data_IF_217102435678
#
_entry.id   IF_217102435678
#
_cell.length_a   1.000
_cell.length_b   1.000
_cell.length_c   1.000
_cell.angle_alpha   90.00
_cell.angle_beta   90.00
_cell.angle_gamma   90.00
#
_symmetry.space_group_name_H-M   'P 1'
#
loop_
_entity.id
_entity.type
_entity.pdbx_description
1 polymer ?
#
# COMPACT_ATOMS: atom_id res chain seq x y z
N UNK A 1 -29.26 25.50 -9.62
CA UNK A 1 -28.86 24.51 -11.22
C UNK A 1 -27.72 25.11 -11.56
N UNK A 2 -26.23 24.43 -10.95
CA UNK A 2 -25.32 24.26 -11.68
C UNK A 2 -25.26 22.78 -12.52
N UNK A 3 -25.68 23.09 -13.67
CA UNK A 3 -25.09 21.95 -14.43
C UNK A 3 -23.27 21.63 -14.91
N UNK A 4 -22.73 20.74 -14.20
CA UNK A 4 -21.08 20.74 -14.49
C UNK A 4 -21.25 19.58 -16.09
N UNK A 5 -20.65 20.61 -16.59
CA UNK A 5 -20.91 19.85 -18.25
C UNK A 5 -19.35 18.97 -18.23
N UNK A 6 -19.85 17.67 -18.11
CA UNK A 6 -18.24 16.91 -18.29
C UNK A 6 -17.51 17.25 -19.75
N UNK A 7 -16.12 17.84 -19.48
CA UNK A 7 -15.94 18.09 -20.59
C UNK A 7 -14.79 16.86 -21.31
N UNK A 8 -15.40 16.16 -22.34
CA UNK A 8 -14.79 15.34 -23.08
C UNK A 8 -13.08 15.47 -23.47
N UNK A 9 -11.98 14.74 -22.86
CA UNK A 9 -10.97 14.65 -23.01
C UNK A 9 -10.69 14.98 -24.68
N UNK A 10 -10.02 16.21 -25.40
CA UNK A 10 -9.35 16.19 -26.70
C UNK A 10 -8.16 15.67 -26.62
N UNK A 11 -8.31 14.73 -27.75
CA UNK A 11 -7.32 14.18 -27.80
C UNK A 11 -5.73 15.29 -27.92
N UNK A 12 -4.65 14.56 -27.48
CA UNK A 12 -3.28 15.20 -27.61
C UNK A 12 -2.53 16.75 -27.05
N UNK A 13 -2.17 16.60 -25.76
CA UNK A 13 -1.36 17.33 -25.03
C UNK A 13 -1.91 18.46 -24.09
N UNK A 14 -2.30 17.65 -22.88
CA UNK A 14 -2.46 18.76 -21.64
C UNK A 14 -2.08 18.50 -20.61
N UNK A 15 -1.19 19.43 -19.81
CA UNK A 15 -0.65 18.53 -18.56
C UNK A 15 -1.57 18.56 -18.30
N UNK A 16 -2.34 17.07 -17.43
CA UNK A 16 -3.16 16.58 -16.66
C UNK A 16 -2.62 16.95 -15.07
N UNK A 17 -2.60 18.06 -14.60
CA UNK A 17 -3.15 18.08 -13.29
C UNK A 17 -4.28 17.80 -12.95
N UNK A 18 -4.15 16.08 -13.08
CA UNK A 18 -5.78 15.80 -12.34
C UNK A 18 -5.23 15.11 -10.82
N UNK A 19 -5.81 15.65 -9.74
CA UNK A 19 -5.90 14.97 -8.50
C UNK A 19 -6.43 13.54 -8.92
N UNK A 20 -5.75 12.46 -8.30
CA UNK A 20 -6.06 11.20 -8.23
C UNK A 20 -7.07 10.83 -8.00
N UNK A 21 -7.89 10.12 -8.86
CA UNK A 21 -9.54 9.93 -8.16
C UNK A 21 -9.26 8.95 -6.75
N UNK A 22 -10.20 8.89 -5.79
CA UNK A 22 -10.45 8.39 -4.52
C UNK A 22 -11.27 6.99 -5.35
N UNK A 23 -10.54 5.57 -4.82
CA UNK A 23 -11.01 4.73 -5.22
C UNK A 23 -12.00 4.79 -3.94
N UNK A 24 -13.36 3.75 -4.62
CA UNK A 24 -14.45 3.92 -3.75
C UNK A 24 -14.94 2.53 -4.25
N UNK A 25 -15.24 1.22 -3.34
CA UNK A 25 -15.77 0.52 -3.04
C UNK A 25 -16.63 0.18 -2.99
N UNK A 26 -17.91 -0.30 -3.84
CA UNK A 26 -19.15 -0.91 -3.39
C UNK A 26 -19.03 -2.16 -2.97
N UNK A 27 -19.60 -1.80 -1.54
CA UNK A 27 -19.99 -3.58 -0.88
C UNK A 27 -21.38 -3.56 -0.47
N UNK A 28 -22.33 -5.00 -0.47
CA UNK A 28 -23.12 -5.36 -0.11
C UNK A 28 -22.44 -6.27 1.58
N UNK A 29 -23.46 -5.90 2.06
CA UNK A 29 -23.35 -6.59 3.70
C UNK A 29 -25.11 -6.20 4.39
N UNK A 30 -25.03 -7.88 4.57
CA UNK A 30 -26.43 -7.89 5.09
C UNK A 30 -27.90 -7.77 4.02
N UNK A 31 -27.41 -7.61 2.71
CA UNK A 31 -28.57 -6.90 1.54
C UNK A 31 -28.71 -5.45 1.47
N UNK A 32 -27.34 -4.82 2.22
CA UNK A 32 -27.35 -3.18 2.54
C UNK A 32 -26.36 -2.68 2.02
N UNK A 33 -26.42 -2.05 0.81
CA UNK A 33 -25.19 -1.56 -0.01
C UNK A 33 -24.94 -0.13 0.41
N UNK A 34 -23.65 -0.31 0.43
CA UNK A 34 -22.69 0.87 1.07
C UNK A 34 -21.84 1.23 -0.06
N UNK A 35 -21.57 2.69 -0.39
CA UNK A 35 -20.15 3.09 -1.13
C UNK A 35 -19.04 3.15 0.16
N UNK A 36 -18.21 3.17 -0.16
CA UNK A 36 -16.81 2.62 1.09
C UNK A 36 -16.09 3.85 0.21
N UNK A 37 -15.03 4.56 1.03
CA UNK A 37 -13.93 5.63 0.25
C UNK A 37 -12.80 4.79 1.30
N UNK A 38 -12.72 5.08 2.86
CA UNK A 38 -11.98 5.09 3.71
C UNK A 38 -11.63 3.58 3.85
N UNK A 39 -10.64 2.92 3.77
CA UNK A 39 -10.56 1.74 4.72
C UNK A 39 -10.62 1.39 6.30
N UNK A 40 -11.10 2.41 7.03
CA UNK A 40 -11.78 2.32 8.18
C UNK A 40 -13.32 2.06 8.01
N UNK A 41 -13.77 2.40 7.45
CA UNK A 41 -15.41 2.05 7.04
C UNK A 41 -15.60 0.69 6.64
N UNK A 42 -14.59 0.16 6.17
CA UNK A 42 -14.60 -1.26 5.68
C UNK A 42 -14.46 -2.16 6.25
N UNK A 43 -15.95 -2.87 6.02
CA UNK A 43 -16.58 -4.07 7.00
C UNK A 43 -15.47 -5.38 7.07
N UNK A 44 -15.19 -6.13 8.09
CA UNK A 44 -14.24 -7.11 8.93
C UNK A 44 -15.20 -8.21 7.87
N UNK A 45 -16.10 -8.58 6.90
CA UNK A 45 -16.63 -9.56 6.50
C UNK A 45 -17.87 -9.06 5.76
N UNK A 46 -17.47 -8.47 4.96
CA UNK A 46 -18.35 -7.79 3.48
C UNK A 46 -19.33 -9.58 2.57
N UNK A 47 -20.47 -9.42 2.23
CA UNK A 47 -21.01 -10.46 1.13
C UNK A 47 -20.69 -10.15 -0.02
N UNK A 48 -20.54 -8.79 -0.55
CA UNK A 48 -19.43 -8.80 -2.02
C UNK A 48 -18.75 -7.49 -2.00
N UNK A 49 -18.48 -7.47 -2.48
CA UNK A 49 -16.97 -5.84 -3.02
C UNK A 49 -17.14 -5.98 -4.45
N UNK A 50 -17.20 -5.01 -4.32
CA UNK A 50 -17.11 -4.29 -6.00
C UNK A 50 -15.81 -3.09 -6.46
N UNK A 51 -15.20 -3.48 -6.66
CA UNK A 51 -14.17 -2.50 -7.49
C UNK A 51 -13.85 -1.47 -8.68
N UNK A 52 -14.19 -0.33 -8.28
CA UNK A 52 -13.96 0.27 -9.66
C UNK A 52 -12.46 0.09 -10.54
N UNK A 53 -13.08 -0.58 -11.93
CA UNK A 53 -12.00 -0.81 -12.88
C UNK A 53 -11.89 0.57 -14.32
N UNK A 54 -10.59 0.16 -14.84
CA UNK A 54 -10.19 1.41 -15.48
C UNK A 54 -10.27 0.71 -16.80
N UNK A 55 -10.37 0.96 -18.10
CA UNK A 55 -9.62 0.85 -19.15
C UNK A 55 -8.11 1.59 -19.43
N UNK A 56 -7.23 0.95 -19.69
CA UNK A 56 -5.65 1.71 -19.42
C UNK A 56 -5.34 1.40 -21.51
N UNK A 57 -4.96 2.64 -21.67
CA UNK A 57 -4.15 2.84 -23.15
C UNK A 57 -3.12 3.30 -23.02
N UNK A 58 -2.37 2.17 -23.13
CA UNK A 58 -0.69 2.51 -23.05
C UNK A 58 -0.08 2.93 -24.29
N UNK A 59 1.01 3.80 -24.72
CA UNK A 59 1.15 3.93 -25.68
C UNK A 59 2.85 3.82 -25.48
N UNK A 60 3.59 3.20 -26.17
CA UNK A 60 4.83 2.67 -25.82
C UNK A 60 6.11 2.19 -27.20
N UNK A 61 7.21 2.81 -27.39
CA UNK A 61 8.08 2.08 -28.60
C UNK A 61 8.51 0.58 -28.61
N UNK A 62 8.54 -0.25 -29.33
CA UNK A 62 8.53 -1.19 -29.31
C UNK A 62 9.82 -1.91 -28.52
N UNK A 63 10.70 -1.52 -28.43
CA UNK A 63 11.98 -1.91 -27.65
C UNK A 63 11.40 -1.93 -25.93
N UNK A 64 10.90 -1.50 -25.58
CA UNK A 64 10.35 -1.35 -24.14
C UNK A 64 9.02 -2.68 -23.83
N UNK A 65 8.32 -2.83 -24.87
CA UNK A 65 7.25 -3.58 -24.75
C UNK A 65 7.74 -4.75 -23.57
N UNK A 66 8.41 -5.38 -23.61
CA UNK A 66 8.83 -6.43 -22.12
C UNK A 66 8.64 -6.13 -21.06
N UNK A 67 9.06 -5.18 -21.05
CA UNK A 67 8.72 -3.86 -19.62
C UNK A 67 7.58 -4.12 -19.76
N UNK A 68 6.55 -3.27 -19.97
CA UNK A 68 5.40 -3.06 -20.07
C UNK A 68 4.68 -4.54 -19.68
N UNK A 69 5.01 -5.31 -20.48
CA UNK A 69 4.41 -6.94 -20.18
C UNK A 69 4.89 -7.52 -18.74
N UNK A 70 5.69 -6.75 -18.10
CA UNK A 70 6.40 -7.47 -17.02
C UNK A 70 5.56 -6.81 -16.21
N UNK A 71 4.72 -5.91 -15.85
CA UNK A 71 3.91 -4.71 -15.11
C UNK A 71 2.63 -5.69 -15.59
N UNK A 72 2.09 -6.67 -16.06
CA UNK A 72 0.57 -7.19 -15.90
C UNK A 72 0.41 -8.26 -15.14
N UNK A 73 1.61 -8.94 -14.63
CA UNK A 73 1.10 -9.49 -13.22
C UNK A 73 1.05 -8.68 -11.96
N UNK A 74 2.26 -8.04 -11.83
CA UNK A 74 1.94 -6.79 -10.97
C UNK A 74 1.19 -5.90 -10.34
N UNK A 75 0.39 -5.33 -12.05
CA UNK A 75 -0.46 -4.81 -11.49
C UNK A 75 -2.06 -5.00 -11.86
N UNK A 76 -1.91 -6.48 -12.31
CA UNK A 76 -3.56 -7.07 -12.25
C UNK A 76 -3.83 -6.55 -13.62
N UNK A 77 -2.65 -6.12 -14.39
CA UNK A 77 -3.08 -5.43 -16.21
C UNK A 77 -3.57 -6.36 -16.99
N UNK A 78 -4.68 -6.84 -16.90
CA UNK A 78 -4.83 -7.97 -18.16
C UNK A 78 -4.92 -7.02 -19.90
N UNK A 79 -4.56 -7.05 -20.51
CA UNK A 79 -4.55 -6.62 -22.03
C UNK A 79 -5.47 -7.33 -23.05
N UNK A 80 -5.95 -6.26 -23.35
CA UNK A 80 -7.32 -6.95 -24.48
C UNK A 80 -7.22 -7.06 -25.63
N UNK A 81 -6.22 -5.33 -25.95
CA UNK A 81 -5.55 -5.75 -27.14
C UNK A 81 -4.33 -5.02 -27.94
N UNK A 82 -3.55 -5.11 -29.04
CA UNK A 82 -2.25 -4.26 -28.93
C UNK A 82 -2.61 -3.98 -30.40
N UNK A 83 -2.31 -2.52 -31.04
CA UNK A 83 -2.14 -1.95 -32.14
C UNK A 83 -0.90 -1.39 -32.28
N UNK A 84 -0.89 -1.67 -33.50
CA UNK A 84 0.30 -0.48 -34.07
C UNK A 84 0.32 1.16 -34.05
N UNK A 85 0.55 1.52 -33.65
CA UNK A 85 0.26 3.22 -33.72
C UNK A 85 1.67 4.34 -34.31
N UNK A 86 1.94 4.09 -35.54
CA UNK A 86 2.63 4.60 -36.31
C UNK A 86 4.07 3.73 -35.69
N UNK A 87 5.26 4.00 -35.35
CA UNK A 87 6.59 3.82 -34.77
C UNK A 87 6.31 3.57 -33.47
N UNK A 88 5.24 3.35 -32.77
CA UNK A 88 4.82 3.00 -31.60
C UNK A 88 3.85 1.75 -31.50
N UNK A 89 3.79 1.12 -30.25
CA UNK A 89 2.66 0.14 -30.09
C UNK A 89 1.62 0.90 -29.10
N UNK A 90 0.38 0.67 -29.48
CA UNK A 90 -0.90 1.17 -28.67
C UNK A 90 -1.35 -0.77 -27.61
N UNK A 91 -1.13 -0.72 -26.15
CA UNK A 91 -1.74 -1.60 -25.65
C UNK A 91 -2.70 -1.34 -24.55
N UNK A 92 -4.31 -1.73 -25.27
CA UNK A 92 -5.22 -1.54 -24.51
C UNK A 92 -5.66 -2.51 -23.54
N UNK A 93 -5.97 -2.49 -22.04
CA UNK A 93 -6.06 -3.42 -21.53
C UNK A 93 -6.99 -2.85 -20.53
N UNK A 94 -7.33 -3.61 -19.17
CA UNK A 94 -8.15 -3.26 -18.09
C UNK A 94 -7.76 -3.71 -16.81
N UNK A 95 -7.76 -2.70 -16.02
CA UNK A 95 -7.28 -3.11 -14.08
C UNK A 95 -8.12 -2.42 -13.04
N UNK A 96 -7.38 -2.55 -12.41
CA UNK A 96 -8.69 -2.11 -11.14
C UNK A 96 -8.04 -0.82 -10.69
N UNK A 97 -8.98 0.01 -10.06
CA UNK A 97 -8.47 1.42 -10.29
C UNK A 97 -7.14 1.44 -9.42
N UNK A 98 -7.41 0.60 -8.43
CA UNK A 98 -6.63 0.60 -6.86
C UNK A 98 -5.26 0.34 -7.57
N UNK A 99 -4.72 -0.04 -8.16
CA UNK A 99 -3.65 -0.75 -8.99
C UNK A 99 -2.96 0.54 -9.72
N UNK A 100 -3.49 1.49 -10.23
CA UNK A 100 -3.70 2.75 -11.02
C UNK A 100 -2.49 3.53 -9.57
N UNK A 101 -3.20 3.89 -8.79
CA UNK A 101 -3.10 4.35 -7.71
C UNK A 101 -1.88 4.00 -6.60
N UNK A 102 -1.43 2.51 -6.81
CA UNK A 102 -0.36 1.85 -5.64
C UNK A 102 0.83 2.56 -6.61
N UNK A 103 1.13 3.36 -7.45
CA UNK A 103 2.20 4.18 -8.00
C UNK A 103 3.32 3.18 -9.84
N UNK A 104 1.67 2.90 -10.03
CA UNK A 104 1.98 2.62 -12.00
C UNK A 104 2.71 3.72 -12.58
N UNK A 105 2.25 4.84 -12.37
CA UNK A 105 2.89 6.20 -13.21
C UNK A 105 4.35 6.04 -13.07
N UNK A 106 4.69 5.62 -11.71
CA UNK A 106 6.08 5.98 -11.44
C UNK A 106 7.14 4.63 -12.13
N UNK A 107 6.64 3.53 -12.13
CA UNK A 107 6.93 2.08 -12.32
C UNK A 107 6.66 2.34 -13.96
N UNK A 108 5.72 2.62 -14.34
CA UNK A 108 5.84 2.51 -16.27
C UNK A 108 6.67 3.30 -17.00
N UNK A 109 7.26 4.93 -15.92
CA UNK A 109 7.81 5.18 -16.35
C UNK A 109 9.52 4.93 -16.44
N UNK A 110 9.56 4.07 -14.96
CA UNK A 110 10.62 3.57 -14.38
C UNK A 110 11.92 2.36 -15.91
N UNK A 111 10.76 1.48 -16.25
CA UNK A 111 10.89 0.72 -17.11
C UNK A 111 10.55 0.73 -18.53
N UNK A 112 10.36 1.87 -19.14
CA UNK A 112 9.98 2.27 -20.64
C UNK A 112 11.17 3.61 -20.41
N UNK A 113 12.03 3.80 -19.40
CA UNK A 113 13.19 5.10 -19.53
C UNK A 113 12.32 6.37 -19.52
N UNK A 114 11.05 6.23 -19.44
CA UNK A 114 9.99 7.83 -19.65
C UNK A 114 9.76 7.81 -20.89
N UNK A 115 9.61 6.77 -21.94
CA UNK A 115 8.95 6.70 -23.49
C UNK A 115 7.69 6.41 -23.72
N UNK A 116 7.26 5.40 -22.51
CA UNK A 116 5.83 5.35 -22.50
C UNK A 116 4.91 6.53 -21.66
N UNK A 117 4.02 6.56 -22.74
CA UNK A 117 2.80 7.59 -22.20
C UNK A 117 1.48 6.47 -21.82
N UNK A 118 0.11 6.69 -20.75
CA UNK A 118 -1.05 6.32 -20.95
C UNK A 118 -2.33 7.26 -20.59
N UNK A 119 -2.98 7.13 -20.78
CA UNK A 119 -4.32 7.31 -20.33
C UNK A 119 -5.44 6.09 -20.06
N UNK A 120 -6.68 6.54 -19.03
CA UNK A 120 -7.50 5.81 -18.53
C UNK A 120 -9.09 6.20 -18.95
N UNK A 121 -9.50 5.89 -18.63
CA UNK A 121 -10.87 5.77 -17.96
C UNK A 121 -11.44 4.85 -17.27
N UNK A 122 -12.49 5.21 -16.48
CA UNK A 122 -13.17 4.71 -15.77
C UNK A 122 -14.54 3.69 -16.87
N UNK A 123 -14.54 2.96 -16.09
CA UNK A 123 -15.20 1.43 -17.16
C UNK A 123 -16.37 0.68 -15.22
N UNK A 124 -17.20 -0.28 -16.18
CA UNK A 124 -18.17 -0.75 -14.88
C UNK A 124 -17.28 -1.76 -14.10
N UNK A 125 -17.89 -1.80 -12.48
CA UNK A 125 -17.29 -2.36 -11.69
C UNK A 125 -16.99 -3.95 -11.63
N UNK A 126 -16.19 -4.63 -11.29
CA UNK A 126 -16.22 -6.04 -10.93
C UNK A 126 -16.16 -6.35 -9.81
N UNK A 127 -16.44 -7.51 -9.29
CA UNK A 127 -16.18 -8.29 -7.84
C UNK A 127 -14.75 -8.16 -7.72
N UNK A 128 -14.74 -7.72 -6.60
CA UNK A 128 -13.44 -7.79 -5.77
C UNK A 128 -13.18 -9.01 -4.80
N UNK A 129 -11.86 -9.83 -4.98
CA UNK A 129 -11.93 -10.51 -3.65
C UNK A 129 -11.02 -9.78 -2.97
N UNK A 130 -11.05 -8.69 -1.72
CA UNK A 130 -9.99 -7.94 -0.86
C UNK A 130 -10.81 -8.02 0.46
N UNK A 131 -9.26 -7.48 1.33
CA UNK A 131 -9.63 -7.63 2.82
C UNK A 131 -8.75 -6.36 3.11
N UNK A 132 -9.54 -5.85 4.54
CA UNK A 132 -8.79 -4.57 4.94
C UNK A 132 -7.45 -5.28 6.04
N UNK A 133 -6.16 -4.46 5.39
CA UNK A 133 -4.92 -4.04 5.95
C UNK A 133 -5.00 -3.60 7.00
N UNK A 134 -4.72 -3.39 8.54
CA UNK A 134 -4.92 -2.94 9.66
C UNK A 134 -2.93 -2.85 10.04
N UNK A 135 -2.67 -1.99 9.97
CA UNK A 135 -1.36 -1.44 11.01
C UNK A 135 -1.65 -1.43 12.39
N UNK A 136 -1.05 -2.23 13.12
CA UNK A 136 -1.05 -1.89 14.36
C UNK A 136 0.30 -1.51 14.85
N UNK A 137 0.85 -0.25 15.90
CA UNK A 137 1.93 0.13 16.34
C UNK A 137 1.41 0.28 18.02
N UNK A 138 2.18 -0.70 18.94
CA UNK A 138 2.01 -0.55 20.14
C UNK A 138 0.69 -1.12 20.36
N UNK A 139 0.44 -1.65 19.75
CA UNK A 139 -1.07 -2.50 19.57
C UNK A 139 -2.47 -1.29 19.88
N UNK A 140 -1.85 -0.27 19.11
CA UNK A 140 -2.93 0.34 18.99
C UNK A 140 -3.54 0.64 17.21
N UNK A 141 -4.68 0.40 16.61
CA UNK A 141 -4.57 0.68 15.17
C UNK A 141 -4.39 2.19 14.71
N UNK A 142 -3.35 2.40 13.20
CA UNK A 142 -2.90 3.52 13.22
C UNK A 142 -4.23 3.70 11.69
N UNK A 143 -5.19 4.38 11.88
CA UNK A 143 -5.87 4.12 10.02
C UNK A 143 -5.76 4.92 9.01
N UNK A 144 -4.71 5.83 8.90
CA UNK A 144 -3.79 6.33 8.11
C UNK A 144 -2.75 5.21 7.26
N UNK A 145 -2.82 4.27 8.07
CA UNK A 145 -1.83 3.14 7.22
C UNK A 145 -2.48 1.88 6.79
N UNK A 146 -3.90 1.73 7.26
CA UNK A 146 -4.87 0.82 6.72
C UNK A 146 -4.83 1.06 5.30
N UNK A 147 -5.60 -0.29 4.90
CA UNK A 147 -5.77 -0.66 3.26
C UNK A 147 -6.37 -1.53 2.83
N UNK A 148 -6.97 -1.36 1.86
CA UNK A 148 -7.81 -2.60 1.20
C UNK A 148 -7.00 -3.49 0.05
N UNK A 149 -6.52 -4.38 0.34
CA UNK A 149 -6.16 -4.90 -0.34
C UNK A 149 -6.41 -6.58 -1.07
N UNK A 150 -6.06 -6.88 -2.28
CA UNK A 150 -6.18 -8.32 -2.75
C UNK A 150 -6.07 -9.41 -1.87
N UNK A 151 -6.94 -10.36 -1.76
CA UNK A 151 -6.40 -11.56 -1.02
C UNK A 151 -5.25 -12.55 -0.95
N UNK A 152 -5.32 -12.54 -2.31
CA UNK A 152 -4.12 -13.49 -2.67
C UNK A 152 -2.35 -11.80 -2.15
N UNK A 153 -2.56 -11.22 -2.12
CA UNK A 153 -1.79 -10.67 -1.46
C UNK A 153 -1.22 -9.42 -0.54
N UNK A 154 -2.28 -9.88 0.15
CA UNK A 154 -2.56 -9.11 1.66
C UNK A 154 -1.47 -9.63 2.80
N UNK A 155 -1.22 -10.90 2.74
CA UNK A 155 -0.08 -11.75 3.46
C UNK A 155 1.89 -11.01 3.02
N UNK A 156 1.66 -10.90 1.95
CA UNK A 156 2.97 -10.08 1.35
C UNK A 156 3.19 -8.72 1.79
N UNK A 157 2.20 -7.94 1.36
CA UNK A 157 1.71 -6.32 1.40
C UNK A 157 2.00 -6.15 3.18
N UNK A 158 1.35 -7.16 3.81
CA UNK A 158 1.54 -7.08 5.44
C UNK A 158 2.85 -7.07 6.17
N UNK A 159 3.52 -8.13 5.47
CA UNK A 159 4.99 -8.50 5.53
C UNK A 159 5.58 -7.47 5.25
N UNK A 160 5.85 -7.01 3.88
CA UNK A 160 6.37 -5.69 3.34
C UNK A 160 6.30 -4.35 3.95
N UNK A 161 5.00 -4.13 4.20
CA UNK A 161 4.77 -2.78 5.42
C UNK A 161 5.55 -2.78 6.99
N UNK A 162 5.13 -3.81 7.55
CA UNK A 162 5.55 -4.07 9.15
C UNK A 162 7.29 -4.02 9.04
N UNK A 163 8.44 -4.90 8.04
CA UNK A 163 9.20 -4.41 7.88
C UNK A 163 9.73 -3.28 7.31
N UNK A 164 9.20 -2.53 6.58
CA UNK A 164 9.30 -1.42 6.09
C UNK A 164 9.63 0.17 7.71
N UNK A 165 8.03 0.22 8.08
CA UNK A 165 7.83 0.37 9.24
C UNK A 165 8.90 0.22 10.52
N UNK A 166 9.38 -1.13 10.85
CA UNK A 166 10.39 -1.10 11.63
C UNK A 166 11.64 -0.68 11.15
N UNK A 167 12.12 -0.26 9.78
CA UNK A 167 13.13 0.31 9.53
C UNK A 167 13.43 1.78 9.43
N UNK A 168 12.18 2.30 9.50
CA UNK A 168 11.76 3.78 9.72
C UNK A 168 11.27 4.47 10.66
N UNK A 169 10.86 3.66 11.32
CA UNK A 169 10.61 4.43 12.84
C UNK A 169 11.83 4.31 13.61
N UNK A 170 11.70 5.16 14.68
CA UNK A 170 12.93 5.25 15.59
C UNK A 170 12.64 4.75 16.46
N UNK A 171 13.98 4.44 16.98
CA UNK A 171 13.79 3.47 18.41
C UNK A 171 13.60 4.17 19.32
N UNK A 172 12.55 4.05 20.30
CA UNK A 172 12.86 4.90 21.52
C UNK A 172 12.63 3.49 23.29
N UNK A 173 12.62 4.58 23.94
CA UNK A 173 13.06 3.80 25.39
C UNK A 173 12.47 2.50 25.48
N UNK A 174 11.33 2.15 24.92
CA UNK A 174 10.55 0.61 25.06
C UNK A 174 10.61 0.55 23.88
N UNK A 175 10.22 -1.12 23.75
CA UNK A 175 9.42 -1.89 22.54
C UNK A 175 8.62 -1.78 22.05
N UNK A 176 8.78 -1.31 20.73
CA UNK A 176 7.27 -1.41 19.98
C UNK A 176 7.18 -2.24 19.06
N UNK A 177 6.19 -2.70 19.36
CA UNK A 177 5.50 -4.04 18.43
C UNK A 177 4.53 -3.23 17.20
N UNK A 178 5.00 -3.74 16.21
CA UNK A 178 4.55 -3.55 14.83
C UNK A 178 3.85 -4.52 14.23
N UNK A 179 2.26 -4.50 14.17
CA UNK A 179 1.78 -5.49 13.72
C UNK A 179 0.62 -5.42 12.50
N UNK A 180 0.78 -6.17 11.35
CA UNK A 180 -0.59 -6.40 10.44
C UNK A 180 -1.86 -7.49 10.87
N UNK A 181 -2.35 -6.93 10.51
CA UNK A 181 -4.02 -7.64 10.69
C UNK A 181 -4.99 -7.52 10.26
N UNK A 182 -5.57 -8.61 9.30
CA UNK A 182 -6.27 -9.03 8.81
C UNK A 182 -8.05 -9.77 9.30
N UNK A 183 -8.60 -9.80 9.39
CA UNK A 183 -9.99 -10.21 9.89
C UNK A 183 -9.85 -10.65 11.53
N UNK A 184 -9.17 -9.70 12.32
CA UNK A 184 -9.36 -9.75 13.39
C UNK A 184 -7.62 -10.61 13.72
N UNK A 185 -7.11 -11.43 12.49
CA UNK A 185 -6.06 -12.20 12.97
C UNK A 185 -4.20 -11.55 12.58
N UNK A 186 -3.30 -11.65 13.36
CA UNK A 186 -2.11 -11.02 12.96
C UNK A 186 -1.76 -11.82 12.09
N UNK A 187 -0.95 -11.26 10.51
CA UNK A 187 -0.54 -12.10 9.65
C UNK A 187 0.81 -11.85 9.81
N UNK A 188 1.23 -11.14 10.10
CA UNK A 188 2.81 -10.46 10.09
C UNK A 188 3.50 -9.51 11.76
N UNK A 189 4.42 -10.20 11.92
CA UNK A 189 4.64 -8.71 13.81
C UNK A 189 6.14 -8.60 13.78
N UNK A 190 6.24 -7.58 13.77
CA UNK A 190 7.61 -7.22 14.00
C UNK A 190 7.92 -6.42 15.79
N UNK A 191 9.33 -5.70 15.99
CA UNK A 191 9.43 -5.50 16.93
C UNK A 191 10.70 -4.49 16.88
N UNK A 192 10.48 -3.29 17.40
CA UNK A 192 11.40 -2.68 17.31
C UNK A 192 12.06 -2.31 18.53
N UNK A 193 13.33 -2.67 18.70
CA UNK A 193 13.98 -2.67 20.16
C UNK A 193 14.15 -1.41 20.71
N UNK A 194 14.17 -1.96 21.75
CA UNK A 194 14.06 -0.75 22.99
C UNK A 194 15.71 -0.42 22.75
N UNK A 195 16.26 1.33 22.86
CA UNK A 195 17.73 1.75 23.14
C UNK A 195 17.82 1.31 24.48
N UNK A 196 19.08 0.68 24.15
CA UNK A 196 19.63 0.22 25.73
C UNK A 196 21.03 0.97 25.49
N UNK A 197 21.38 1.49 26.61
CA UNK A 197 23.39 1.99 26.77
C UNK A 197 23.79 0.93 26.80
N UNK A 198 25.00 0.58 25.96
CA UNK A 198 26.07 0.06 25.82
C UNK A 198 26.85 -0.32 27.12
N UNK A 199 27.16 -1.64 27.48
CA UNK A 199 27.52 -2.17 28.91
C UNK A 199 28.90 -0.77 29.21
N UNK A 200 29.53 -0.41 28.32
CA UNK A 200 30.77 0.53 28.40
C UNK A 200 30.94 1.86 28.71
N UNK A 201 29.15 2.62 29.00
CA UNK A 201 28.61 3.62 29.20
C UNK A 201 28.57 3.61 30.52
N UNK A 202 28.43 2.79 31.48
CA UNK A 202 28.30 2.89 33.04
C UNK A 202 29.36 3.36 33.92
N UNK A 203 29.92 4.28 33.20
CA UNK A 203 30.90 5.32 34.23
C UNK A 203 32.60 4.27 34.32
N UNK A 204 33.56 4.62 35.17
CA UNK A 204 34.84 4.16 35.83
C UNK A 204 34.75 2.90 35.87
N UNK A 205 33.71 2.08 36.11
CA UNK A 205 34.42 0.77 36.77
C UNK A 205 33.89 -0.35 35.41
N UNK A 206 34.33 0.24 34.16
CA UNK A 206 33.87 -0.77 32.94
C UNK A 206 34.63 -2.11 33.29
N UNK A 207 35.37 -3.00 34.32
CA UNK A 207 35.58 -4.24 34.61
C UNK A 207 34.76 -5.33 34.80
N UNK A 208 33.44 -4.42 36.07
CA UNK A 208 32.97 -5.32 36.53
C UNK A 208 31.69 -5.90 36.35
N UNK A 209 31.29 -6.80 35.44
CA UNK A 209 30.56 -7.72 34.72
C UNK A 209 29.15 -7.75 35.78
N UNK A 210 29.23 -7.82 37.47
CA UNK A 210 28.09 -8.35 37.93
C UNK A 210 27.35 -6.59 38.49
N UNK A 211 28.47 -5.71 38.30
CA UNK A 211 27.48 -4.38 38.26
C UNK A 211 27.10 -4.07 37.56
N UNK A 212 27.37 -4.06 36.02
CA UNK A 212 26.78 -3.43 35.23
C UNK A 212 25.52 -4.64 34.47
N UNK A 213 25.99 -5.43 35.03
CA UNK A 213 24.32 -6.72 35.03
C UNK A 213 23.07 -6.04 36.21
N UNK A 214 23.74 -5.42 37.14
CA UNK A 214 22.41 -5.36 38.11
C UNK A 214 22.15 -3.78 37.58
N UNK A 215 23.17 -2.84 36.61
CA UNK A 215 22.70 -1.54 36.48
C UNK A 215 21.70 -1.51 35.09
N UNK A 216 22.31 -2.72 34.48
CA UNK A 216 20.97 -3.30 33.35
C UNK A 216 19.79 -3.75 33.84
N UNK A 217 19.71 -4.71 34.44
CA UNK A 217 18.72 -4.87 35.04
C UNK A 217 17.21 -3.76 35.98
N UNK A 218 18.15 -3.05 36.33
CA UNK A 218 17.61 -1.67 37.20
C UNK A 218 17.19 -0.85 36.02
N UNK A 219 17.83 -0.80 34.31
CA UNK A 219 17.49 0.17 33.78
C UNK A 219 16.47 -0.51 33.12
N UNK A 220 16.19 -2.14 32.64
CA UNK A 220 15.10 -3.04 32.10
C UNK A 220 13.71 -2.70 33.14
N UNK A 221 13.79 -2.88 34.09
CA UNK A 221 12.78 -2.88 35.43
C UNK A 221 11.89 -0.93 35.50
N UNK A 222 12.91 -0.33 35.11
CA UNK A 222 12.43 1.00 35.03
C UNK A 222 11.37 1.22 33.67
N UNK A 223 12.49 1.11 32.59
CA UNK A 223 11.49 1.06 31.16
C UNK A 223 10.52 0.25 31.25
N UNK A 224 9.99 -0.78 31.89
CA UNK A 224 9.06 -1.89 32.11
C UNK A 224 8.00 -1.10 33.08
N UNK A 225 8.43 -0.18 33.89
CA UNK A 225 7.50 1.01 34.37
C UNK A 225 6.91 1.80 33.83
N UNK A 226 7.69 2.42 32.65
CA UNK A 226 7.20 3.33 32.41
C UNK A 226 6.22 2.89 30.89
N UNK A 227 5.76 1.65 30.81
CA UNK A 227 4.98 1.01 30.09
C UNK A 227 4.00 0.72 30.42
N UNK A 228 3.46 0.71 31.42
CA UNK A 228 2.31 0.60 32.24
C UNK A 228 1.83 2.00 32.32
#
# INVERSE_FOLDING_TARGET
GDTTLATKPTKFGADFSTSLPSVAYRIIERGVERIIKLPAEFPEKPDKVFQPMIQLDIVTPPEYLNGVLGLTKTYKFEITETKNFGDALLLIGKMPLAELMRGFDNTIKSVTAGYASFSYELIEEELADVEKLEILVNEESIPALSRIVSREEVEREGRDMVDRLKDLLPKQQFRQPIQAKVGGKIIARETIVAIKKKLGDFGKNGGDITRKMKLWKKQKKGKEKLQE
#
